data_IF_673025224209
#
_entry.id   IF_673025224209
#
_cell.length_a   1.000
_cell.length_b   1.000
_cell.length_c   1.000
_cell.angle_alpha   90.00
_cell.angle_beta   90.00
_cell.angle_gamma   90.00
#
_symmetry.space_group_name_H-M   'P 1'
#
loop_
_entity.id
_entity.type
_entity.pdbx_description
1 polymer ?
#
# COMPACT_ATOMS: atom_id res chain seq x y z
N UNK A 1 11.10 0.02 15.88
CA UNK A 1 11.68 1.13 15.39
C UNK A 1 10.80 1.34 14.12
N UNK A 2 10.40 2.62 14.76
CA UNK A 2 9.72 2.83 12.94
C UNK A 2 9.74 4.13 12.09
N UNK A 3 10.78 3.48 11.44
CA UNK A 3 11.63 4.00 10.26
C UNK A 3 10.97 4.92 9.13
N UNK A 4 11.42 6.14 8.25
CA UNK A 4 10.90 6.63 7.38
C UNK A 4 11.72 6.21 6.41
N UNK A 5 10.95 5.66 5.49
CA UNK A 5 11.59 4.89 4.60
C UNK A 5 11.24 5.54 2.95
N UNK A 6 12.48 6.27 2.35
CA UNK A 6 12.35 6.64 1.19
C UNK A 6 11.91 5.89 0.41
N UNK A 7 10.86 6.08 -0.66
CA UNK A 7 10.10 5.29 -1.60
C UNK A 7 11.10 4.52 -2.48
N UNK A 8 11.53 5.78 -3.44
CA UNK A 8 12.74 5.57 -4.32
C UNK A 8 13.33 4.66 -4.32
N UNK A 9 14.40 5.21 -3.16
CA UNK A 9 15.70 4.40 -2.60
C UNK A 9 15.48 3.41 -1.90
N UNK A 10 14.46 3.01 -1.44
CA UNK A 10 14.03 1.63 -1.36
C UNK A 10 14.02 0.59 -2.87
N UNK A 11 13.19 1.11 -3.85
CA UNK A 11 13.03 0.79 -5.31
C UNK A 11 14.42 0.70 -5.57
N UNK A 12 15.31 1.59 -6.06
CA UNK A 12 16.65 1.37 -6.51
C UNK A 12 17.35 -0.08 -5.61
N UNK A 13 17.59 0.30 -4.25
CA UNK A 13 18.41 -0.39 -3.81
C UNK A 13 17.86 -1.73 -3.48
N UNK A 14 16.60 -2.45 -4.02
CA UNK A 14 15.63 -3.03 -3.37
C UNK A 14 16.05 -3.51 -2.67
N UNK A 15 15.53 -2.99 -1.30
CA UNK A 15 15.78 -2.85 0.19
C UNK A 15 14.30 -4.04 0.51
N UNK A 16 14.24 -5.00 1.51
CA UNK A 16 13.73 -5.78 2.11
C UNK A 16 13.31 -5.04 3.22
N UNK A 17 12.15 -4.71 3.34
CA UNK A 17 11.25 -4.28 4.92
C UNK A 17 10.94 -5.10 5.89
N UNK A 18 10.95 -4.81 6.70
CA UNK A 18 9.92 -5.55 8.20
C UNK A 18 8.92 -4.53 8.96
N UNK A 19 7.47 -5.41 8.50
CA UNK A 19 6.32 -4.60 8.85
C UNK A 19 6.01 -5.52 10.04
N UNK A 20 5.88 -4.83 11.15
CA UNK A 20 4.98 -5.21 12.48
C UNK A 20 4.23 -4.53 12.51
N UNK A 21 2.99 -4.92 12.67
CA UNK A 21 1.71 -4.61 13.08
C UNK A 21 0.72 -4.96 13.60
N UNK A 22 -0.43 -4.61 13.83
CA UNK A 22 -1.85 -5.61 14.10
C UNK A 22 -2.76 -5.62 12.74
N UNK A 23 -3.28 -7.30 12.89
CA UNK A 23 -4.55 -7.21 11.96
C UNK A 23 -5.70 -6.47 12.39
N UNK A 24 -6.25 -6.07 11.28
CA UNK A 24 -7.45 -4.99 11.46
C UNK A 24 -8.28 -5.47 12.86
N UNK A 25 -8.76 -6.05 12.19
CA UNK A 25 -10.11 -7.20 13.24
C UNK A 25 -9.71 -7.53 14.22
N UNK A 26 -8.72 -8.52 14.57
CA UNK A 26 -8.81 -9.22 15.61
C UNK A 26 -7.69 -8.54 16.83
N UNK A 27 -6.72 -7.72 16.16
CA UNK A 27 -5.71 -7.15 17.20
C UNK A 27 -4.29 -8.23 17.43
N UNK A 28 -4.73 -9.10 16.58
CA UNK A 28 -3.50 -10.17 16.14
C UNK A 28 -2.32 -9.85 15.67
N UNK A 29 -0.57 -9.94 16.16
CA UNK A 29 0.04 -9.28 15.99
C UNK A 29 0.79 -9.72 14.57
N UNK A 30 1.08 -9.15 13.52
CA UNK A 30 1.64 -9.49 12.08
C UNK A 30 2.68 -8.92 12.09
N UNK A 31 3.91 -9.86 11.50
CA UNK A 31 4.70 -9.63 11.36
C UNK A 31 4.83 -10.15 9.16
N UNK A 32 5.23 -8.99 8.14
CA UNK A 32 5.55 -9.14 6.98
C UNK A 32 7.14 -8.37 6.78
N UNK A 33 7.22 -9.72 5.15
CA UNK A 33 8.71 -8.41 5.10
C UNK A 33 7.75 -8.48 3.46
N UNK A 34 8.36 -7.33 3.70
CA UNK A 34 7.51 -6.22 2.10
C UNK A 34 8.95 -5.48 1.15
N UNK A 35 8.70 -5.80 0.07
CA UNK A 35 9.76 -5.10 -0.88
C UNK A 35 9.01 -4.32 -1.53
N UNK A 36 9.22 -2.72 -1.81
CA UNK A 36 8.58 -2.00 -2.65
C UNK A 36 9.11 -2.29 -4.10
N UNK A 37 8.25 -2.76 -5.08
CA UNK A 37 8.31 -2.82 -6.61
C UNK A 37 8.11 -1.82 -7.32
N UNK A 38 7.44 -1.13 -7.43
CA UNK A 38 7.20 0.32 -8.13
C UNK A 38 6.07 1.50 -6.83
N UNK A 39 6.29 2.50 -7.64
CA UNK A 39 5.88 4.11 -7.13
C UNK A 39 5.15 5.06 -8.03
N UNK A 40 4.27 5.04 -8.84
CA UNK A 40 3.30 5.42 -10.24
C UNK A 40 2.25 6.29 -9.85
N UNK A 41 2.59 7.32 -10.59
CA UNK A 41 1.25 8.02 -10.66
C UNK A 41 0.24 7.37 -11.42
N UNK A 42 -1.05 7.79 -11.15
CA UNK A 42 -1.92 6.98 -12.29
C UNK A 42 -2.16 8.49 -13.13
N UNK A 43 -2.20 7.76 -14.51
CA UNK A 43 -2.53 9.22 -15.37
C UNK A 43 -4.19 9.40 -15.31
N UNK A 44 -4.41 11.02 -15.35
CA UNK A 44 -5.85 11.51 -14.86
C UNK A 44 -6.76 10.40 -15.97
N UNK A 45 -5.86 10.37 -17.20
CA UNK A 45 -7.37 9.48 -18.30
C UNK A 45 -7.78 8.18 -18.14
N UNK A 46 -6.76 7.42 -17.21
CA UNK A 46 -7.03 6.30 -17.04
C UNK A 46 -8.27 5.96 -15.60
N UNK A 47 -8.87 7.42 -14.85
CA UNK A 47 -10.07 7.11 -14.04
C UNK A 47 -11.01 8.08 -14.54
N UNK A 48 -11.04 8.94 -15.46
CA UNK A 48 -11.72 10.08 -15.69
C UNK A 48 -12.87 9.29 -16.75
N UNK A 49 -12.68 7.56 -17.08
CA UNK A 49 -13.97 7.48 -17.74
C UNK A 49 -14.84 5.99 -16.85
N UNK A 50 -14.14 6.24 -15.35
CA UNK A 50 -15.09 5.76 -14.75
C UNK A 50 -15.65 6.63 -13.59
N UNK A 51 -16.64 5.93 -13.05
CA UNK A 51 -17.31 7.03 -12.05
C UNK A 51 -16.36 7.33 -10.57
N UNK A 52 -15.66 8.57 -10.57
CA UNK A 52 -14.76 8.20 -9.81
C UNK A 52 -15.35 9.49 -8.67
N UNK A 53 -14.81 9.41 -6.99
CA UNK A 53 -15.10 10.62 -6.00
C UNK A 53 -14.62 11.75 -6.47
N UNK A 54 -15.47 12.52 -5.98
CA UNK A 54 -15.14 14.01 -6.33
C UNK A 54 -13.81 14.18 -5.51
N UNK A 55 -13.42 13.34 -4.56
CA UNK A 55 -12.07 13.71 -3.89
C UNK A 55 -10.87 13.95 -4.60
N UNK A 56 -10.97 12.92 -5.92
CA UNK A 56 -9.93 12.58 -6.48
C UNK A 56 -9.17 13.89 -7.72
N UNK A 57 -10.16 14.99 -7.94
CA UNK A 57 -9.76 16.30 -8.49
C UNK A 57 -9.04 16.94 -7.61
N UNK A 58 -8.75 16.88 -6.23
CA UNK A 58 -8.29 17.60 -5.46
C UNK A 58 -6.69 17.00 -5.65
N UNK A 59 -6.22 15.77 -6.00
CA UNK A 59 -5.40 15.57 -5.50
C UNK A 59 -4.98 14.52 -6.84
N UNK A 60 -3.61 13.46 -6.82
CA UNK A 60 -3.31 12.47 -7.89
C UNK A 60 -3.22 11.08 -7.08
N UNK A 61 -3.51 10.36 -8.50
CA UNK A 61 -4.01 8.85 -7.61
C UNK A 61 -2.36 8.46 -7.92
N UNK A 62 -1.54 7.81 -6.53
CA UNK A 62 -0.82 6.87 -6.99
C UNK A 62 -0.72 5.73 -6.74
N UNK A 63 0.25 4.38 -7.35
CA UNK A 63 -0.03 3.46 -6.97
C UNK A 63 1.46 2.65 -6.71
N UNK A 64 1.25 1.97 -5.24
CA UNK A 64 2.16 0.99 -4.54
C UNK A 64 2.30 0.04 -4.55
N UNK A 65 3.48 -0.85 -5.41
CA UNK A 65 3.07 -2.23 -5.62
C UNK A 65 4.15 -2.69 -4.74
N UNK A 66 3.56 -3.81 -3.91
CA UNK A 66 4.61 -4.33 -3.50
C UNK A 66 4.60 -5.90 -3.48
N UNK A 67 5.17 -6.77 -3.07
CA UNK A 67 5.94 -7.95 -2.80
C UNK A 67 5.76 -8.13 -1.19
N UNK A 68 5.07 -9.09 -0.76
CA UNK A 68 5.05 -9.27 0.48
C UNK A 68 4.89 -10.84 0.68
N UNK A 69 5.52 -10.83 1.91
CA UNK A 69 5.91 -12.46 2.47
C UNK A 69 5.30 -12.46 3.95
N UNK A 70 4.00 -13.12 3.85
CA UNK A 70 3.34 -13.11 5.70
C UNK A 70 4.91 -14.32 6.44
N UNK A 71 5.21 -13.59 7.68
CA UNK A 71 6.24 -14.22 8.16
C UNK A 71 5.70 -14.88 9.67
N UNK A 72 3.99 -14.36 9.79
CA UNK A 72 3.11 -15.12 10.34
C UNK A 72 3.26 -16.95 10.44
N UNK A 73 2.35 -17.95 11.93
CA UNK A 73 2.30 -18.80 11.56
C UNK A 73 1.26 -19.07 10.83
N UNK A 74 0.43 -18.09 10.72
CA UNK A 74 -0.83 -18.32 10.38
C UNK A 74 -1.42 -17.79 8.94
N UNK A 75 -2.51 -17.48 8.28
CA UNK A 75 -2.55 -16.78 7.45
C UNK A 75 -3.11 -15.39 7.87
N UNK A 76 -2.95 -14.29 7.44
CA UNK A 76 -3.52 -13.20 8.07
C UNK A 76 -4.08 -12.38 6.79
N UNK A 77 -5.10 -11.29 7.06
CA UNK A 77 -6.12 -10.59 5.45
C UNK A 77 -5.02 -10.05 4.88
N UNK A 78 -5.66 -10.05 3.58
CA UNK A 78 -4.81 -9.11 2.80
C UNK A 78 -4.39 -7.36 3.25
N UNK A 79 -6.25 -6.69 3.67
CA UNK A 79 -6.29 -5.59 4.40
C UNK A 79 -5.57 -5.03 5.18
N UNK A 80 -4.60 -5.79 6.11
CA UNK A 80 -3.81 -5.66 7.03
C UNK A 80 -3.03 -4.82 6.48
N UNK A 81 -2.36 -5.09 4.97
CA UNK A 81 -1.27 -4.52 4.36
C UNK A 81 -2.03 -3.10 4.02
N UNK A 82 -3.14 -2.77 3.54
CA UNK A 82 -3.73 -1.46 3.25
C UNK A 82 -3.56 -0.70 4.44
N UNK A 83 -4.01 -0.89 5.64
CA UNK A 83 -4.28 -0.15 6.86
C UNK A 83 -2.91 -0.06 7.91
N UNK A 84 -2.35 -0.60 7.06
CA UNK A 84 -0.84 -0.70 7.80
C UNK A 84 0.02 0.52 7.72
N UNK A 85 0.07 0.81 6.48
CA UNK A 85 1.13 1.57 5.71
C UNK A 85 0.97 2.93 5.44
N UNK A 86 1.29 4.23 6.11
CA UNK A 86 0.80 5.51 5.54
C UNK A 86 2.25 6.23 4.34
N UNK A 87 1.38 6.68 3.62
CA UNK A 87 2.55 8.07 2.49
C UNK A 87 2.93 9.12 3.59
N UNK A 88 4.13 9.81 3.71
CA UNK A 88 4.45 10.38 4.64
C UNK A 88 5.32 11.87 3.43
N UNK A 89 5.12 13.20 3.10
CA UNK A 89 5.96 13.35 2.54
C UNK A 89 7.25 14.47 3.40
N UNK A 90 7.76 15.43 2.61
CA UNK A 90 9.11 15.70 2.83
C UNK A 90 8.66 17.10 4.33
N UNK A 91 7.53 17.06 4.61
CA UNK A 91 7.15 18.14 5.68
C UNK A 91 5.91 17.32 6.90
N UNK A 92 6.48 16.33 6.52
CA UNK A 92 5.62 15.31 7.64
C UNK A 92 3.83 14.91 7.46
N UNK A 93 3.59 15.45 6.57
CA UNK A 93 2.08 15.02 6.21
C UNK A 93 1.89 13.50 5.65
N UNK A 94 0.85 13.31 6.41
CA UNK A 94 0.57 11.67 6.38
C UNK A 94 -0.78 11.60 5.72
N UNK A 95 -0.19 10.56 4.64
CA UNK A 95 -1.41 10.52 3.80
C UNK A 95 -1.96 8.74 3.98
N UNK A 96 -3.40 8.77 4.40
CA UNK A 96 -3.83 7.36 4.50
C UNK A 96 -4.00 6.77 2.97
N UNK A 97 -3.91 5.40 3.14
CA UNK A 97 -4.30 4.85 1.65
C UNK A 97 -5.56 5.01 1.11
N UNK A 98 -5.93 5.19 0.28
CA UNK A 98 -6.96 5.75 -0.81
C UNK A 98 -7.77 4.53 -0.83
N UNK A 99 -9.09 4.25 0.01
CA UNK A 99 -9.70 2.69 -0.13
C UNK A 99 -11.06 3.38 -0.56
N UNK A 100 -11.56 3.50 -2.33
CA UNK A 100 -12.20 3.28 -2.60
C UNK A 100 -13.08 1.86 -3.08
N UNK A 101 -13.98 1.65 -2.74
CA UNK A 101 -14.35 0.10 -3.45
C UNK A 101 -14.36 0.37 -4.94
N UNK A 102 -15.52 1.09 -5.37
CA UNK A 102 -15.60 1.36 -7.03
C UNK A 102 -14.87 1.25 -7.49
N UNK A 103 -13.56 2.02 -6.91
CA UNK A 103 -12.41 2.29 -7.84
C UNK A 103 -11.86 0.68 -8.02
N UNK A 104 -11.36 -0.11 -6.59
CA UNK A 104 -10.66 -1.35 -6.37
C UNK A 104 -11.19 -2.33 -6.86
N UNK A 105 -13.13 -2.26 -7.55
CA UNK A 105 -13.45 -3.38 -7.83
C UNK A 105 -14.28 -2.57 -9.51
N UNK A 106 -13.72 -1.84 -9.79
CA UNK A 106 -14.00 -1.30 -11.28
C UNK A 106 -13.13 -2.36 -12.22
N UNK A 107 -13.45 -2.92 -13.35
CA UNK A 107 -12.96 -4.28 -13.88
C UNK A 107 -11.97 -3.18 -14.92
N UNK A 108 -12.61 -2.38 -15.39
CA UNK A 108 -11.54 -1.63 -16.65
C UNK A 108 -10.09 -1.07 -15.60
N UNK A 109 -10.67 -0.34 -15.00
CA UNK A 109 -9.53 0.40 -14.08
C UNK A 109 -8.45 -0.67 -13.08
N UNK A 110 -8.93 -2.00 -12.73
CA UNK A 110 -8.00 -2.66 -12.27
C UNK A 110 -7.58 -3.33 -13.04
N UNK A 111 -7.70 -3.66 -13.90
CA UNK A 111 -7.39 -4.20 -15.03
C UNK A 111 -5.99 -3.09 -15.43
N UNK A 112 -6.26 -1.95 -16.08
CA UNK A 112 -5.38 -1.07 -16.92
C UNK A 112 -3.84 -0.58 -15.75
N UNK A 113 -4.27 -1.11 -14.31
CA UNK A 113 -3.25 -0.54 -13.26
C UNK A 113 -2.68 -1.64 -12.34
N UNK A 114 -3.39 -2.88 -13.00
CA UNK A 114 -2.76 -4.13 -12.34
C UNK A 114 -3.35 -4.05 -10.71
N UNK A 115 -4.32 -4.38 -10.92
CA UNK A 115 -5.06 -3.88 -9.00
C UNK A 115 -5.50 -5.20 -8.16
N UNK A 116 -4.35 -6.36 -8.22
CA UNK A 116 -5.27 -7.41 -8.01
C UNK A 116 -5.44 -8.24 -6.83
N UNK A 117 -4.46 -7.43 -5.68
CA UNK A 117 -4.34 -8.05 -3.95
C UNK A 117 -4.37 -6.72 -3.50
N UNK A 118 -4.70 -7.02 -2.47
CA UNK A 118 -4.59 -6.13 -0.89
C UNK A 118 -6.00 -4.64 -1.31
N UNK A 119 -6.73 -5.22 -2.15
CA UNK A 119 -7.93 -4.51 -2.32
C UNK A 119 -8.90 -4.10 -1.21
N UNK A 120 -8.86 -4.96 -0.09
CA UNK A 120 -9.54 -4.50 1.48
C UNK A 120 -10.81 -5.49 1.39
N UNK A 121 -11.36 -5.64 0.64
CA UNK A 121 -12.43 -6.42 0.63
C UNK A 121 -12.68 -7.74 0.17
N UNK A 122 -11.07 -7.99 0.08
CA UNK A 122 -11.09 -9.67 -0.74
C UNK A 122 -10.78 -10.18 0.31
N UNK A 123 -11.89 -11.04 1.20
CA UNK A 123 -11.49 -12.51 2.26
C UNK A 123 -10.99 -13.86 1.15
N UNK A 124 -10.83 -13.45 0.03
CA UNK A 124 -11.14 -14.83 -1.35
C UNK A 124 -9.67 -14.80 -1.01
N UNK A 125 -8.74 -15.03 -0.72
CA UNK A 125 -7.06 -14.97 -0.30
C UNK A 125 -6.44 -14.54 0.16
N UNK A 126 -6.28 -14.95 1.84
CA UNK A 126 -5.61 -14.47 2.80
C UNK A 126 -4.00 -14.72 2.20
N UNK A 127 -3.56 -13.78 3.11
CA UNK A 127 -1.51 -13.71 2.89
C UNK A 127 -1.31 -14.47 3.63
N UNK A 128 -1.18 -16.17 3.12
CA UNK A 128 -0.63 -17.30 3.66
C UNK A 128 1.07 -17.53 3.93
N UNK A 129 1.19 -18.28 4.99
CA UNK A 129 2.60 -18.42 5.39
C UNK A 129 3.63 -18.25 4.46
N UNK A 130 4.95 -17.80 4.34
CA UNK A 130 6.34 -17.81 3.48
C UNK A 130 5.99 -17.94 2.26
N UNK A 131 4.28 -18.00 1.84
CA UNK A 131 4.08 -17.12 0.35
C UNK A 131 4.09 -15.92 -0.32
N UNK A 132 4.88 -15.72 -1.31
CA UNK A 132 4.81 -14.36 -1.75
C UNK A 132 3.44 -13.95 -2.41
N UNK A 133 3.22 -12.98 -2.13
CA UNK A 133 2.25 -12.13 -2.64
C UNK A 133 2.32 -10.75 -3.22
N UNK A 134 2.05 -10.39 -4.35
CA UNK A 134 2.12 -8.87 -4.75
C UNK A 134 0.88 -8.35 -4.80
N UNK A 135 0.90 -7.33 -4.79
CA UNK A 135 -0.18 -6.49 -4.71
C UNK A 135 -0.22 -4.90 -4.68
N UNK A 136 -0.92 -4.02 -4.83
CA UNK A 136 -0.91 -2.85 -4.82
C UNK A 136 -2.08 -2.31 -3.99
N UNK A 137 -1.60 -0.63 -3.00
CA UNK A 137 -1.94 0.30 -2.43
C UNK A 137 -2.29 1.55 -3.04
N UNK A 138 -3.46 1.95 -3.14
CA UNK A 138 -3.72 3.60 -4.10
C UNK A 138 -3.31 4.25 -2.46
N UNK A 139 -2.77 5.98 -2.89
CA UNK A 139 -3.09 7.17 -1.94
C UNK A 139 -3.27 7.82 -3.73
N UNK A 140 -4.44 9.04 -2.70
CA UNK A 140 -4.42 10.07 -3.37
C UNK A 140 -3.08 11.15 -2.28
N UNK A 141 -2.55 11.91 -3.75
CA UNK A 141 -1.30 12.58 -3.30
C UNK A 141 -1.58 13.63 -3.73
N UNK A 142 -1.07 15.59 -2.92
CA UNK A 142 -1.17 16.68 -3.67
C UNK A 142 -0.34 16.65 -5.49
N UNK A 143 -1.17 17.29 -5.85
CA UNK A 143 -1.10 17.63 -7.38
C UNK A 143 0.87 17.78 -7.56
N UNK A 144 1.68 18.66 -6.46
CA UNK A 144 2.83 18.84 -6.30
C UNK A 144 3.61 17.85 -6.27
N UNK A 145 4.40 17.71 -6.63
CA UNK A 145 5.72 16.64 -6.75
C UNK A 145 6.46 16.93 -5.33
N UNK A 146 6.73 16.25 -4.82
CA UNK A 146 7.19 16.12 -3.47
C UNK A 146 7.89 14.30 -3.08
N UNK A 147 9.23 14.69 -2.43
CA UNK A 147 9.81 13.44 -2.29
C UNK A 147 8.86 12.49 -1.07
N UNK A 148 8.48 11.08 -1.42
CA UNK A 148 7.84 10.51 -0.20
C UNK A 148 8.42 9.93 0.42
N UNK A 149 7.52 9.08 1.27
CA UNK A 149 8.47 8.12 2.61
C UNK A 149 7.25 6.82 2.67
N UNK A 150 7.51 6.04 3.02
CA UNK A 150 6.32 4.89 3.41
C UNK A 150 6.88 4.53 5.26
N UNK A 151 6.08 4.69 5.91
CA UNK A 151 6.01 4.92 7.47
C UNK A 151 4.68 3.58 7.57
N UNK A 152 4.99 2.74 8.73
CA UNK A 152 3.89 2.24 8.99
C UNK A 152 3.24 3.22 10.05
N UNK A 153 1.85 2.54 9.89
CA UNK A 153 0.52 3.49 10.71
C UNK A 153 0.66 3.21 12.02
N UNK A 154 -0.35 4.17 12.85
CA UNK A 154 -0.05 3.59 14.71
C UNK A 154 0.01 2.42 14.71
N UNK A 155 1.03 2.48 15.66
CA UNK A 155 0.51 1.26 17.19
C UNK A 155 1.53 0.27 15.83
N UNK A 156 2.33 0.55 14.80
CA UNK A 156 3.20 -0.69 14.21
C UNK A 156 4.79 0.24 13.68
N UNK A 157 5.58 -0.85 13.23
CA UNK A 157 6.88 -0.23 12.80
C UNK A 157 7.29 -1.21 11.88
N UNK A 158 7.89 -0.19 11.06
CA UNK A 158 8.58 -0.38 9.67
C UNK A 158 10.27 -0.31 9.91
N UNK A 159 10.84 -1.15 9.22
CA UNK A 159 12.18 -1.09 9.48
C UNK A 159 13.57 -1.79 8.20
N UNK A 160 14.12 -1.48 7.63
CA UNK A 160 15.25 -1.83 6.35
C UNK A 160 15.44 -3.34 7.69
N UNK A 161 15.68 -4.23 6.34
CA UNK A 161 16.05 -5.65 7.10
C UNK A 161 17.22 -5.51 6.57
N UNK A 162 18.31 -6.22 7.40
CA UNK A 162 19.84 -6.09 7.44
C UNK A 162 19.82 -7.66 6.97
#
# INVERSE_FOLDING_TARGET
>A
MNEKIEINKAIESGTKLILESKEFFTDNPVKLEMKIISFNKIEADLYHEIDVPEDIDDGTLWILNLDVINLNKKPINQSTVIYSLIVVDDDDYEYDSFCDSDLYYHSDFAKSVNLPRFTGWSDIQPLRPKIKANGSVLYLLPHEPNHYFLKAKENGTIRSRE
#
